data_IF_755372060450
#
_entry.id   IF_755372060450
#
_cell.length_a   1.000
_cell.length_b   1.000
_cell.length_c   1.000
_cell.angle_alpha   90.00
_cell.angle_beta   90.00
_cell.angle_gamma   90.00
#
_symmetry.space_group_name_H-M   'P 1'
#
loop_
_entity.id
_entity.type
_entity.pdbx_description
1 polymer ?
#
# COMPACT_ATOMS: atom_id res chain seq x y z
N UNK A 1 23.38 9.40 27.22
CA UNK A 1 22.32 9.61 27.02
C UNK A 1 21.25 10.90 26.37
N UNK A 2 21.20 11.90 27.22
CA UNK A 2 21.01 13.22 26.85
C UNK A 2 21.45 14.06 26.27
N UNK A 3 23.30 14.32 25.94
CA UNK A 3 23.51 14.90 24.96
C UNK A 3 23.53 13.98 23.86
N UNK A 4 23.51 13.37 23.36
CA UNK A 4 22.75 12.87 21.71
C UNK A 4 20.97 13.14 21.67
N UNK A 5 20.51 13.19 22.59
CA UNK A 5 19.02 14.13 22.62
C UNK A 5 19.08 15.41 22.40
N UNK A 6 20.14 16.07 22.62
CA UNK A 6 20.24 17.53 22.83
C UNK A 6 20.68 18.02 21.66
N UNK A 7 21.88 17.31 21.20
CA UNK A 7 22.30 17.24 19.21
C UNK A 7 21.21 17.22 18.29
N UNK A 8 20.39 16.21 18.32
CA UNK A 8 19.39 16.07 17.84
C UNK A 8 17.81 17.03 17.48
N UNK A 9 18.13 17.43 18.87
CA UNK A 9 16.96 18.26 19.29
C UNK A 9 17.16 19.27 18.28
N UNK A 10 18.29 20.22 18.40
CA UNK A 10 19.18 21.40 17.96
C UNK A 10 19.48 21.01 16.60
N UNK A 11 19.64 20.09 15.58
CA UNK A 11 19.92 19.87 14.81
C UNK A 11 17.84 19.67 14.03
N UNK A 12 17.05 18.88 14.49
CA UNK A 12 16.01 19.17 14.33
C UNK A 12 15.25 21.00 14.27
N UNK A 13 15.47 21.57 15.42
CA UNK A 13 15.30 23.27 15.03
C UNK A 13 15.84 23.94 14.25
N UNK A 14 17.22 23.47 14.57
CA UNK A 14 17.76 23.97 13.57
C UNK A 14 17.44 24.27 11.68
N UNK A 15 16.71 22.60 11.34
CA UNK A 15 16.50 22.19 10.36
C UNK A 15 14.93 22.96 9.68
N UNK A 16 14.31 23.01 11.16
CA UNK A 16 12.93 23.93 11.04
C UNK A 16 12.71 25.18 10.96
N UNK A 17 13.88 25.64 11.93
CA UNK A 17 14.50 27.39 11.70
C UNK A 17 14.78 27.37 10.11
N UNK A 18 15.83 26.96 9.86
CA UNK A 18 16.40 27.56 8.29
C UNK A 18 15.25 26.90 7.27
N UNK A 19 14.02 26.27 7.19
CA UNK A 19 13.23 25.62 6.43
C UNK A 19 12.62 27.15 6.63
N UNK A 20 11.92 27.80 8.03
CA UNK A 20 11.00 28.73 8.22
C UNK A 20 11.81 30.05 7.65
N UNK A 21 13.01 30.27 8.16
CA UNK A 21 14.07 30.85 7.30
C UNK A 21 14.02 31.77 5.93
N UNK A 22 14.14 30.34 4.90
CA UNK A 22 14.01 29.86 3.59
C UNK A 22 12.80 30.58 3.27
N UNK A 23 11.46 30.28 3.75
CA UNK A 23 9.69 30.10 3.37
C UNK A 23 9.66 32.06 3.69
N UNK A 24 10.51 32.75 5.33
CA UNK A 24 9.68 33.98 5.58
C UNK A 24 10.57 34.89 4.07
N UNK A 25 12.08 34.40 3.75
CA UNK A 25 13.05 35.04 2.63
C UNK A 25 12.12 35.38 1.41
N UNK A 26 11.38 34.28 1.18
CA UNK A 26 10.92 33.80 -0.32
C UNK A 26 9.84 35.10 0.09
N UNK A 27 8.88 34.82 0.81
CA UNK A 27 7.41 35.72 1.08
C UNK A 27 8.22 36.90 1.38
N UNK A 28 9.39 37.57 1.84
CA UNK A 28 9.63 39.12 2.08
C UNK A 28 10.38 39.37 0.43
N UNK A 29 10.93 38.35 -0.35
CA UNK A 29 11.11 38.89 -1.85
C UNK A 29 9.95 39.02 -2.20
N UNK A 30 8.90 38.21 -2.74
CA UNK A 30 7.52 38.11 -3.29
C UNK A 30 6.96 39.75 -2.60
N UNK A 31 7.37 39.47 -1.50
CA UNK A 31 6.20 40.87 -1.26
C UNK A 31 6.95 42.22 -1.83
N UNK A 32 8.43 42.48 -2.54
CA UNK A 32 9.01 43.89 -3.91
C UNK A 32 8.09 43.69 -5.30
N UNK A 33 7.52 42.35 -5.12
CA UNK A 33 7.11 42.50 -6.43
C UNK A 33 5.97 43.14 -6.65
N UNK A 34 5.52 44.18 -7.38
CA UNK A 34 4.49 45.02 -7.86
C UNK A 34 4.47 44.90 -8.90
N UNK A 35 3.27 44.92 -9.51
CA UNK A 35 3.08 44.86 -11.44
C UNK A 35 2.76 43.63 -12.04
N UNK A 36 2.68 43.71 -13.62
CA UNK A 36 1.95 42.59 -13.86
C UNK A 36 3.54 41.53 -13.68
N UNK A 37 4.32 41.31 -13.76
CA UNK A 37 5.39 40.88 -13.38
C UNK A 37 5.49 40.01 -12.04
N UNK A 38 4.25 40.37 -10.68
CA UNK A 38 4.55 39.99 -9.38
C UNK A 38 3.94 38.58 -9.71
N UNK A 39 2.75 38.32 -10.38
CA UNK A 39 2.08 36.83 -10.10
C UNK A 39 2.98 35.87 -11.18
N UNK A 40 4.10 36.51 -11.74
CA UNK A 40 5.02 35.07 -12.32
C UNK A 40 5.95 34.94 -11.35
N UNK A 41 6.74 36.02 -10.59
CA UNK A 41 7.78 35.81 -9.61
C UNK A 41 6.72 35.23 -8.20
N UNK A 42 5.39 35.54 -8.35
CA UNK A 42 5.09 34.85 -6.57
C UNK A 42 4.40 33.65 -6.83
N UNK A 43 4.38 32.99 -8.18
CA UNK A 43 4.58 32.00 -8.61
C UNK A 43 5.78 30.98 -8.67
N UNK A 44 6.41 31.58 -9.10
CA UNK A 44 8.00 30.97 -9.37
C UNK A 44 8.52 31.37 -7.51
N UNK A 45 8.36 31.49 -6.84
CA UNK A 45 8.49 31.75 -5.22
C UNK A 45 8.31 30.58 -4.49
N UNK A 46 6.54 30.66 -4.81
CA UNK A 46 6.29 29.80 -3.76
C UNK A 46 5.85 28.45 -4.43
N UNK A 47 5.36 28.20 -5.65
CA UNK A 47 5.53 26.82 -6.23
C UNK A 47 6.94 26.31 -6.68
N UNK A 48 7.96 27.22 -7.44
CA UNK A 48 9.34 26.89 -7.57
C UNK A 48 10.17 25.62 -6.65
N UNK A 49 9.91 26.26 -5.34
CA UNK A 49 10.74 25.42 -4.07
C UNK A 49 9.94 23.88 -4.03
N UNK A 50 8.56 23.92 -4.25
CA UNK A 50 8.05 22.31 -4.22
C UNK A 50 8.13 21.60 -5.19
N UNK A 51 8.22 22.61 -6.59
CA UNK A 51 8.76 21.78 -7.49
C UNK A 51 10.02 21.61 -8.05
N UNK A 52 11.01 22.43 -7.77
CA UNK A 52 12.51 22.00 -7.32
C UNK A 52 12.56 20.39 -6.52
N UNK A 53 12.24 20.22 -5.19
CA UNK A 53 12.22 18.79 -4.44
C UNK A 53 11.27 18.35 -5.30
N UNK A 54 10.55 17.97 -5.54
CA UNK A 54 9.38 17.28 -6.34
C UNK A 54 10.35 16.44 -7.78
N UNK A 55 11.09 17.72 -8.65
CA UNK A 55 12.13 17.11 -9.50
C UNK A 55 13.00 16.24 -9.04
N UNK A 56 13.86 16.86 -8.19
CA UNK A 56 15.30 16.37 -7.42
C UNK A 56 14.93 15.50 -6.30
N UNK A 57 13.64 15.14 -6.05
CA UNK A 57 13.51 13.77 -4.94
C UNK A 57 12.81 12.89 -5.38
N UNK A 58 12.03 12.54 -6.75
CA UNK A 58 11.21 11.93 -7.22
C UNK A 58 11.67 11.97 -8.83
N UNK A 59 11.36 12.77 -9.41
CA UNK A 59 11.96 12.60 -11.21
C UNK A 59 13.13 12.05 -11.56
N UNK A 60 14.29 12.77 -10.89
CA UNK A 60 15.40 12.51 -11.08
C UNK A 60 16.08 11.27 -10.69
N UNK A 61 15.26 10.75 -9.37
CA UNK A 61 15.76 9.34 -9.20
C UNK A 61 15.01 8.32 -10.14
N UNK A 62 14.02 8.65 -10.72
CA UNK A 62 12.73 7.89 -11.22
C UNK A 62 14.00 7.92 -12.31
N UNK A 63 14.14 8.78 -13.60
CA UNK A 63 15.03 8.85 -14.64
C UNK A 63 15.88 8.11 -14.37
N UNK A 64 16.77 8.21 -12.98
CA UNK A 64 17.77 7.47 -13.11
C UNK A 64 17.88 5.89 -13.14
N UNK A 65 16.42 5.79 -12.37
CA UNK A 65 16.66 4.48 -12.02
C UNK A 65 15.85 3.80 -13.61
N UNK A 66 15.23 4.27 -14.42
CA UNK A 66 15.07 3.95 -15.82
C UNK A 66 16.57 3.91 -16.91
N UNK A 67 17.48 4.64 -16.60
CA UNK A 67 18.66 4.74 -17.45
C UNK A 67 19.70 3.77 -15.95
N UNK A 68 19.68 3.30 -15.29
CA UNK A 68 20.37 1.97 -15.05
C UNK A 68 19.82 1.03 -15.44
N UNK A 69 18.37 0.85 -14.99
CA UNK A 69 17.93 -0.35 -15.81
C UNK A 69 18.49 -1.09 -17.52
N UNK A 70 19.48 -0.15 -18.06
CA UNK A 70 19.37 -0.62 -19.16
C UNK A 70 20.91 -0.83 -19.43
N UNK A 71 21.34 -0.52 -18.24
CA UNK A 71 22.93 -0.80 -17.81
C UNK A 71 23.27 -2.63 -17.47
N UNK A 72 24.15 -2.70 -17.21
CA UNK A 72 24.94 -3.66 -16.50
C UNK A 72 25.12 -3.84 -14.80
N UNK A 73 25.43 -4.68 -14.10
CA UNK A 73 25.19 -4.84 -12.41
C UNK A 73 25.97 -3.58 -12.14
N UNK A 74 27.18 -3.37 -12.05
CA UNK A 74 27.60 -2.19 -11.93
C UNK A 74 27.86 -0.76 -12.44
N UNK A 75 26.81 -0.66 -13.39
CA UNK A 75 26.73 0.50 -14.16
C UNK A 75 27.52 1.03 -15.10
N UNK A 76 28.33 0.32 -15.58
CA UNK A 76 29.62 0.82 -16.56
C UNK A 76 29.07 0.25 -17.92
N UNK A 77 28.54 -0.31 -18.18
CA UNK A 77 28.07 -1.15 -19.42
C UNK A 77 27.08 -1.18 -20.15
N UNK A 78 26.70 -0.25 -21.50
CA UNK A 78 25.34 -0.03 -21.68
C UNK A 78 24.42 -1.72 -22.58
N UNK A 79 23.57 -1.90 -21.94
CA UNK A 79 23.20 -3.21 -22.67
C UNK A 79 21.83 -3.56 -23.21
N UNK A 80 20.91 -2.29 -23.35
CA UNK A 80 20.21 -1.82 -24.07
C UNK A 80 19.05 -3.31 -23.19
N UNK A 81 17.92 -3.55 -23.62
CA UNK A 81 17.27 -4.36 -23.13
C UNK A 81 17.57 -5.67 -22.17
N UNK A 82 18.97 -5.90 -22.54
CA UNK A 82 19.69 -7.15 -22.03
C UNK A 82 18.65 -7.80 -20.18
N UNK A 83 18.57 -6.74 -19.42
CA UNK A 83 17.94 -6.61 -18.32
C UNK A 83 16.17 -7.00 -17.97
N UNK A 84 15.22 -6.73 -19.16
CA UNK A 84 14.38 -6.66 -19.40
C UNK A 84 14.02 -8.26 -20.13
N UNK A 85 15.20 -8.80 -20.74
CA UNK A 85 15.03 -10.24 -21.22
C UNK A 85 15.43 -10.94 -20.35
N UNK A 86 16.22 -10.93 -19.62
CA UNK A 86 16.55 -11.77 -18.07
C UNK A 86 15.37 -12.13 -17.35
N UNK A 87 14.26 -10.70 -17.36
CA UNK A 87 13.12 -11.02 -15.71
C UNK A 87 11.96 -11.22 -17.08
N UNK A 88 12.23 -11.65 -18.64
CA UNK A 88 10.91 -12.07 -18.99
C UNK A 88 11.12 -13.30 -19.43
N UNK A 89 12.55 -13.85 -19.13
CA UNK A 89 13.44 -15.29 -19.95
C UNK A 89 13.46 -16.44 -18.17
N UNK A 90 13.83 -15.92 -17.24
CA UNK A 90 14.37 -16.25 -16.03
C UNK A 90 12.66 -17.10 -15.64
N UNK A 91 12.53 -18.31 -14.98
CA UNK A 91 11.51 -19.02 -14.55
C UNK A 91 11.54 -18.56 -12.86
N UNK A 92 12.21 -18.04 -12.13
CA UNK A 92 12.07 -17.59 -10.85
C UNK A 92 11.78 -15.85 -10.99
N UNK A 93 11.84 -15.41 -11.77
CA UNK A 93 10.77 -14.04 -11.93
C UNK A 93 9.67 -14.26 -12.78
N UNK A 94 9.07 -15.44 -13.14
CA UNK A 94 7.65 -15.69 -14.00
C UNK A 94 7.45 -15.77 -12.36
N UNK A 95 7.72 -16.60 -11.74
CA UNK A 95 6.92 -16.71 -10.28
C UNK A 95 6.80 -15.62 -9.50
N UNK A 96 8.02 -14.33 -9.82
CA UNK A 96 7.71 -13.48 -8.48
C UNK A 96 6.87 -12.47 -9.36
N UNK A 97 6.60 -12.20 -10.72
CA UNK A 97 5.88 -11.94 -11.52
C UNK A 97 4.40 -12.60 -11.03
N UNK A 98 4.15 -13.71 -10.92
CA UNK A 98 2.98 -14.13 -10.68
C UNK A 98 2.09 -14.39 -9.50
N UNK A 99 3.27 -14.26 -8.39
CA UNK A 99 2.91 -13.97 -7.28
C UNK A 99 2.67 -12.74 -6.55
N UNK A 100 3.30 -11.58 -7.03
CA UNK A 100 3.04 -10.02 -7.46
C UNK A 100 1.77 -10.03 -8.45
N UNK A 101 1.45 -10.40 -9.06
CA UNK A 101 -0.55 -10.53 -9.88
C UNK A 101 -1.29 -11.06 -8.87
N UNK A 102 -0.95 -12.09 -7.80
CA UNK A 102 -1.38 -12.72 -7.29
C UNK A 102 -2.06 -12.01 -5.81
N UNK A 103 -1.01 -11.17 -5.31
CA UNK A 103 -1.35 -10.11 -4.08
C UNK A 103 -1.91 -9.04 -4.68
N UNK A 104 -1.74 -8.43 -5.72
CA UNK A 104 -2.47 -7.22 -6.40
C UNK A 104 -3.57 -7.72 -6.56
N UNK A 105 -4.32 -8.68 -7.03
CA UNK A 105 -6.04 -8.88 -7.07
C UNK A 105 -6.29 -9.70 -5.64
N UNK A 106 -5.97 -10.48 -5.20
CA UNK A 106 -6.70 -11.01 -3.90
C UNK A 106 -6.49 -9.89 -2.97
N UNK A 107 -5.50 -9.91 -2.63
CA UNK A 107 -5.18 -8.80 -1.21
C UNK A 107 -6.07 -7.83 -1.47
N UNK A 108 -6.08 -6.81 -2.32
CA UNK A 108 -7.17 -5.43 -2.52
C UNK A 108 -8.55 -6.24 -2.12
N UNK A 109 -9.02 -7.42 -3.23
CA UNK A 109 -10.52 -7.40 -3.19
C UNK A 109 -11.00 -7.86 -2.18
N UNK A 110 -10.13 -8.71 -1.30
CA UNK A 110 -10.78 -9.41 -0.13
C UNK A 110 -10.73 -8.13 1.15
N UNK A 111 -9.43 -7.40 1.07
CA UNK A 111 -9.70 -6.53 1.95
C UNK A 111 -10.41 -5.63 2.27
N UNK A 112 -11.12 -4.80 0.80
CA UNK A 112 -12.13 -4.38 0.23
C UNK A 112 -14.03 -5.01 0.37
N UNK A 113 -13.65 -6.01 0.39
CA UNK A 113 -14.67 -6.97 0.20
C UNK A 113 -15.34 -6.89 1.82
N UNK A 114 -14.21 -7.94 2.78
CA UNK A 114 -14.51 -7.68 4.48
C UNK A 114 -14.60 -6.43 4.88
N UNK A 115 -13.65 -5.26 4.39
CA UNK A 115 -14.07 -3.70 5.11
C UNK A 115 -15.46 -3.53 4.87
N UNK A 116 -16.19 -3.82 3.33
CA UNK A 116 -17.51 -3.38 3.30
C UNK A 116 -18.39 -4.14 4.15
N UNK A 117 -18.27 -5.46 4.31
CA UNK A 117 -19.04 -6.28 5.19
C UNK A 117 -19.20 -5.82 6.77
N UNK A 118 -17.76 -5.26 7.08
CA UNK A 118 -17.88 -5.04 8.51
C UNK A 118 -18.16 -3.61 8.70
N UNK A 119 -17.83 -2.91 7.67
CA UNK A 119 -18.64 -1.28 7.60
C UNK A 119 -20.09 -1.78 7.97
N UNK A 120 -21.19 -2.67 7.08
CA UNK A 120 -22.54 -2.96 6.82
C UNK A 120 -22.90 -3.64 8.38
N UNK A 121 -22.22 -4.15 9.03
CA UNK A 121 -21.93 -4.85 10.48
C UNK A 121 -22.12 -4.34 11.24
N UNK A 122 -21.16 -3.14 11.45
CA UNK A 122 -20.95 -2.45 12.41
C UNK A 122 -21.16 -1.18 12.89
N UNK A 123 -22.07 -0.84 11.66
CA UNK A 123 -23.05 0.59 11.75
C UNK A 123 -24.32 0.21 12.56
N UNK A 124 -24.41 -1.11 12.54
CA UNK A 124 -25.85 -1.18 13.17
C UNK A 124 -25.86 -1.98 15.20
N UNK A 125 -24.55 -1.84 15.29
CA UNK A 125 -24.53 -2.11 16.64
C UNK A 125 -24.21 -1.24 17.97
N UNK A 126 -24.92 -0.98 18.71
CA UNK A 126 -24.91 -0.40 19.82
C UNK A 126 -23.24 0.18 20.30
N UNK A 127 -22.45 1.49 20.24
CA UNK A 127 -21.19 1.28 20.44
C UNK A 127 -20.43 0.76 19.57
N UNK A 128 -20.55 1.57 18.21
CA UNK A 128 -19.80 1.21 17.30
C UNK A 128 -18.79 2.08 16.65
N UNK A 129 -18.50 2.95 17.80
CA UNK A 129 -17.58 3.65 17.95
C UNK A 129 -15.82 3.21 18.09
N UNK A 130 -16.63 2.04 19.37
CA UNK A 130 -15.32 1.07 20.22
C UNK A 130 -15.27 -0.08 19.16
N UNK A 131 -16.39 -0.81 18.57
CA UNK A 131 -15.60 -1.79 17.40
C UNK A 131 -14.71 -1.17 16.38
N UNK A 132 -15.97 0.08 15.60
CA UNK A 132 -14.17 0.62 14.95
C UNK A 132 -13.49 1.20 15.00
N UNK A 133 -12.66 1.55 16.05
CA UNK A 133 -11.59 1.75 16.80
C UNK A 133 -10.95 0.33 16.95
N UNK A 134 -10.96 -0.64 17.34
CA UNK A 134 -10.63 -1.91 17.48
C UNK A 134 -10.16 -2.76 16.14
N UNK A 135 -11.14 -2.58 15.23
CA UNK A 135 -11.31 -3.06 14.14
C UNK A 135 -10.14 -2.35 13.03
N UNK A 136 -9.82 -1.13 13.57
CA UNK A 136 -8.88 0.11 12.67
C UNK A 136 -7.41 0.17 13.37
N UNK A 137 -7.60 -0.34 14.95
CA UNK A 137 -6.37 -0.02 15.41
C UNK A 137 -5.00 -1.16 15.43
N UNK A 138 -5.20 -2.18 14.44
CA UNK A 138 -3.90 -2.71 13.45
C UNK A 138 -2.95 -1.75 12.67
N UNK A 139 -4.33 -0.95 11.97
CA UNK A 139 -3.68 -0.13 11.00
C UNK A 139 -2.19 1.19 11.67
N UNK A 140 -2.21 1.24 12.86
CA UNK A 140 -1.47 1.84 13.78
C UNK A 140 -0.21 1.42 13.70
N UNK A 141 -0.32 -0.05 13.53
CA UNK A 141 1.24 -1.23 13.68
C UNK A 141 2.07 -0.72 12.27
N UNK A 142 3.13 -0.99 12.22
CA UNK A 142 4.00 -1.17 10.71
C UNK A 142 3.52 -2.37 10.37
N UNK A 143 3.66 -2.68 8.90
CA UNK A 143 3.92 -3.77 8.22
C UNK A 143 4.78 -4.90 8.60
N UNK A 144 5.89 -4.27 9.37
CA UNK A 144 7.08 -5.32 9.84
C UNK A 144 6.81 -5.91 11.49
N UNK A 145 6.45 -4.69 11.64
CA UNK A 145 5.87 -5.07 13.29
C UNK A 145 4.66 -6.17 13.17
N UNK A 146 3.54 -6.38 12.79
CA UNK A 146 2.54 -6.76 11.98
C UNK A 146 3.13 -8.00 11.91
N UNK A 147 4.34 -8.31 10.73
CA UNK A 147 4.41 -9.47 10.59
C UNK A 147 5.27 -10.19 11.61
N UNK A 148 5.66 -10.16 12.54
CA UNK A 148 6.63 -10.13 13.47
C UNK A 148 5.51 -10.67 14.48
N UNK A 149 4.07 -10.14 14.98
CA UNK A 149 3.47 -10.78 15.70
C UNK A 149 2.58 -11.93 14.96
N UNK A 150 2.24 -12.04 13.13
CA UNK A 150 1.89 -13.20 12.68
C UNK A 150 3.15 -14.58 12.81
N UNK A 151 4.29 -14.07 13.02
CA UNK A 151 5.40 -15.56 13.15
C UNK A 151 5.02 -15.86 13.99
N UNK A 152 4.41 -15.46 15.48
CA UNK A 152 4.06 -16.08 16.51
C UNK A 152 2.62 -17.13 16.23
N UNK A 153 1.72 -16.70 15.11
CA UNK A 153 0.27 -16.98 14.79
C UNK A 153 0.57 -18.63 14.34
N UNK A 154 1.65 -18.07 13.39
CA UNK A 154 2.22 -19.13 12.35
C UNK A 154 3.52 -19.91 12.49
N UNK A 155 4.09 -20.12 13.68
CA UNK A 155 4.83 -20.88 14.54
C UNK A 155 4.90 -21.83 14.45
N UNK A 156 5.44 -22.73 13.93
CA UNK A 156 5.81 -24.55 13.68
C UNK A 156 6.50 -24.78 14.49
N UNK A 157 5.93 -25.69 15.18
CA UNK A 157 6.49 -26.92 16.27
C UNK A 157 6.21 -28.32 15.58
N UNK A 158 6.78 -29.11 16.08
CA UNK A 158 7.20 -30.73 15.76
C UNK A 158 5.55 -31.23 16.53
N UNK A 159 4.56 -32.01 15.81
CA UNK A 159 3.68 -32.28 16.63
C UNK A 159 3.50 -32.80 17.86
N UNK A 160 4.04 -33.23 18.12
CA UNK A 160 4.55 -34.07 19.18
C UNK A 160 4.60 -33.43 20.75
N UNK A 161 5.44 -31.69 20.39
CA UNK A 161 5.60 -31.16 21.07
C UNK A 161 4.16 -29.85 21.13
N UNK A 162 4.16 -29.71 22.22
CA UNK A 162 3.45 -28.16 22.55
C UNK A 162 3.37 -26.95 21.47
N UNK A 163 2.16 -27.08 20.56
CA UNK A 163 2.18 -26.38 20.00
C UNK A 163 2.74 -24.42 20.24
N UNK A 164 2.99 -23.63 19.85
CA UNK A 164 3.13 -22.07 20.51
C UNK A 164 2.28 -21.17 19.10
N UNK A 165 2.26 -21.84 18.27
CA UNK A 165 2.04 -21.60 16.67
C UNK A 165 0.10 -21.57 17.27
N UNK A 166 -0.22 -19.99 17.26
CA UNK A 166 -1.96 -20.20 17.32
C UNK A 166 -2.16 -20.94 16.55
N UNK A 167 -2.14 -20.90 15.09
CA UNK A 167 -3.27 -21.62 14.24
C UNK A 167 -3.02 -23.02 14.06
N UNK A 168 -1.46 -23.18 14.43
CA UNK A 168 -1.62 -24.97 14.76
C UNK A 168 -2.29 -25.58 15.68
N UNK A 169 -2.29 -24.86 16.96
CA UNK A 169 -3.09 -25.30 17.81
C UNK A 169 -4.80 -24.84 17.96
N UNK A 170 -4.89 -23.90 17.16
CA UNK A 170 -6.52 -24.07 16.80
C UNK A 170 -6.70 -25.36 15.43
N UNK A 171 -6.16 -25.65 15.15
CA UNK A 171 -5.75 -26.68 14.09
C UNK A 171 -6.52 -27.89 15.05
N UNK A 172 -5.37 -27.91 15.61
CA UNK A 172 -5.31 -29.50 16.73
C UNK A 172 -6.93 -29.45 17.41
N UNK A 173 -7.03 -28.13 18.06
CA UNK A 173 -8.71 -28.34 18.50
C UNK A 173 -9.23 -28.52 17.63
N UNK A 174 -9.73 -28.51 16.56
CA UNK A 174 -10.16 -28.70 15.89
C UNK A 174 -10.32 -30.65 15.23
N UNK A 175 -9.23 -31.50 15.93
CA UNK A 175 -9.16 -32.10 15.34
C UNK A 175 -8.07 -32.73 13.95
N UNK A 176 -7.52 -31.75 13.68
CA UNK A 176 -5.91 -32.08 13.16
C UNK A 176 -5.11 -32.28 13.89
N UNK A 177 -4.67 -33.26 14.29
CA UNK A 177 -3.67 -34.16 14.89
C UNK A 177 -1.75 -33.60 14.25
N UNK A 178 -1.97 -33.30 12.85
CA UNK A 178 -0.61 -32.97 12.58
C UNK A 178 -0.65 -31.89 11.47
N UNK A 179 -0.91 -30.69 11.64
CA UNK A 179 -1.11 -29.20 10.95
C UNK A 179 0.42 -29.34 10.66
N UNK A 180 0.22 -28.90 9.40
CA UNK A 180 2.02 -28.60 8.29
C UNK A 180 2.56 -27.25 9.10
N UNK A 181 4.10 -27.55 8.50
CA UNK A 181 4.65 -25.99 8.64
C UNK A 181 3.77 -24.79 7.60
N UNK A 182 2.71 -23.93 8.27
CA UNK A 182 2.20 -23.12 6.80
C UNK A 182 3.28 -22.06 6.41
N UNK A 183 4.32 -21.58 6.43
CA UNK A 183 5.17 -21.10 6.04
C UNK A 183 5.88 -21.96 5.15
N UNK A 184 6.14 -23.32 4.91
CA UNK A 184 6.57 -24.03 4.04
C UNK A 184 6.09 -24.33 2.96
N UNK A 185 4.42 -24.95 3.51
CA UNK A 185 3.72 -24.92 2.46
C UNK A 185 3.05 -24.09 1.35
N UNK A 186 3.51 -23.75 0.13
CA UNK A 186 3.64 -23.42 -1.06
C UNK A 186 2.31 -24.29 -1.85
N UNK A 187 1.42 -23.30 -2.71
CA UNK A 187 1.37 -21.99 -2.43
C UNK A 187 0.68 -21.40 -1.56
N UNK A 188 -0.11 -22.35 -0.53
CA UNK A 188 -0.48 -21.57 0.71
C UNK A 188 -0.22 -20.77 1.52
N UNK A 189 1.27 -20.84 1.90
CA UNK A 189 2.13 -19.58 2.43
C UNK A 189 1.92 -18.58 2.18
N UNK A 190 2.07 -18.36 0.32
CA UNK A 190 1.46 -16.93 -0.21
C UNK A 190 0.10 -16.19 0.56
N UNK A 191 -1.18 -17.37 0.56
CA UNK A 191 -2.21 -16.75 1.06
C UNK A 191 -2.54 -16.13 2.61
N UNK A 192 -1.59 -17.15 3.02
CA UNK A 192 -1.11 -16.72 4.70
C UNK A 192 -0.58 -15.78 4.70
N UNK A 193 0.39 -14.99 3.63
CA UNK A 193 1.09 -13.61 3.97
C UNK A 193 0.00 -12.77 3.66
N UNK A 194 -0.18 -13.15 2.64
CA UNK A 194 -1.38 -12.25 2.46
C UNK A 194 -2.90 -11.71 3.37
N UNK A 195 -2.95 -12.71 4.53
CA UNK A 195 -3.85 -12.38 5.59
C UNK A 195 -3.51 -11.12 6.80
N UNK A 196 -2.13 -11.22 6.55
CA UNK A 196 -1.41 -10.39 7.71
C UNK A 196 -1.87 -8.95 6.78
N UNK A 197 -1.53 -8.53 5.59
CA UNK A 197 -2.11 -7.61 4.96
C UNK A 197 -3.51 -6.68 5.16
N UNK A 198 -4.09 -7.99 4.85
CA UNK A 198 -5.87 -8.15 5.18
C UNK A 198 -5.76 -7.63 6.43
N UNK A 199 -5.57 -8.22 7.21
CA UNK A 199 -5.51 -7.85 8.80
C UNK A 199 -5.40 -6.31 8.72
N UNK A 200 -3.94 -6.11 8.58
CA UNK A 200 -4.18 -4.35 8.79
C UNK A 200 -4.79 -3.79 8.56
N UNK A 201 -5.51 -3.82 6.72
CA UNK A 201 -5.57 -2.61 6.07
C UNK A 201 -7.25 -2.85 6.11
N UNK A 202 -7.95 -4.03 6.63
CA UNK A 202 -9.43 -4.55 6.12
C UNK A 202 -9.89 -3.00 7.60
N UNK A 203 -9.52 -2.54 8.55
CA UNK A 203 -10.26 -1.85 9.56
C UNK A 203 -10.37 0.08 8.56
N UNK A 204 -8.65 0.14 7.77
CA UNK A 204 -9.05 1.46 6.84
C UNK A 204 -10.59 1.22 5.92
N UNK A 205 -10.26 0.14 5.05
CA UNK A 205 -11.46 0.06 3.99
C UNK A 205 -12.68 -0.29 4.73
N UNK A 206 -12.97 -0.39 6.32
CA UNK A 206 -14.20 -0.36 7.17
C UNK A 206 -14.58 0.98 7.26
N UNK A 207 -13.80 1.99 7.73
CA UNK A 207 -14.04 3.34 8.53
C UNK A 207 -14.56 4.12 6.74
N UNK A 208 -13.59 3.78 5.71
CA UNK A 208 -13.97 4.82 4.57
C UNK A 208 -15.01 4.19 3.96
N UNK A 209 -15.55 3.72 3.73
CA UNK A 209 -17.11 2.50 2.88
C UNK A 209 -18.38 2.95 4.31
N UNK A 210 -18.12 2.53 5.32
CA UNK A 210 -19.03 3.45 5.85
C UNK A 210 -19.25 4.38 6.22
N UNK A 211 -18.46 6.03 6.21
CA UNK A 211 -17.94 6.73 6.15
C UNK A 211 -19.15 7.61 4.54
N UNK A 212 -18.72 6.64 3.41
CA UNK A 212 -19.57 6.77 2.30
C UNK A 212 -21.09 5.75 2.51
N UNK A 213 -21.00 5.48 2.91
CA UNK A 213 -22.56 4.16 3.14
C UNK A 213 -23.36 5.81 4.08
N UNK A 214 -22.87 5.65 5.48
CA UNK A 214 -23.74 7.31 5.69
C UNK A 214 -24.11 8.80 4.95
N UNK A 215 -23.71 8.61 3.77
CA UNK A 215 -23.16 10.00 3.58
C UNK A 215 -24.89 9.68 1.98
N UNK A 216 -25.28 8.49 2.12
CA UNK A 216 -26.59 8.40 1.11
C UNK A 216 -27.57 8.66 1.50
N UNK A 217 -28.24 9.89 1.28
CA UNK A 217 -29.27 10.74 1.67
C UNK A 217 -30.41 9.21 1.87
N UNK A 218 -31.26 9.97 3.47
CA UNK A 218 -32.25 8.82 3.62
C UNK A 218 -33.39 9.05 2.67
N UNK A 219 -33.52 10.04 1.81
CA UNK A 219 -34.83 9.61 1.08
C UNK A 219 -34.66 8.61 0.36
N UNK A 220 -33.30 8.73 -0.74
CA UNK A 220 -32.82 7.73 -1.58
C UNK A 220 -33.22 6.14 -1.26
N UNK A 221 -32.78 6.18 -0.09
CA UNK A 221 -32.96 4.48 0.73
C UNK A 221 -34.50 4.38 1.08
N UNK A 222 -35.53 5.55 1.51
CA UNK A 222 -36.82 5.08 1.80
C UNK A 222 -37.83 5.13 0.80
N UNK A 223 -37.25 6.24 -0.44
CA UNK A 223 -37.92 5.82 -1.99
C UNK A 223 -37.93 4.43 -2.55
N UNK A 224 -36.43 3.81 -2.33
CA UNK A 224 -36.01 3.10 -3.02
C UNK A 224 -36.68 1.43 -1.99
N UNK A 225 -37.11 1.53 -1.10
CA UNK A 225 -38.22 0.74 0.06
C UNK A 225 -39.24 0.97 -0.28
N UNK A 226 -39.72 2.30 -0.43
CA UNK A 226 -41.01 2.21 -1.28
C UNK A 226 -41.58 1.58 -2.38
N UNK A 227 -40.53 1.53 -3.15
CA UNK A 227 -40.42 0.91 -4.41
C UNK A 227 -40.04 -1.28 -4.56
N UNK A 228 -40.23 -1.10 -2.93
CA UNK A 228 -40.02 -2.70 -2.97
C UNK A 228 -38.67 -3.54 -2.73
N UNK A 229 -37.50 -2.72 -2.36
CA UNK A 229 -36.32 -3.03 -2.81
C UNK A 229 -35.45 -3.01 -0.98
N UNK A 230 -35.67 -4.50 -0.63
CA UNK A 230 -35.13 -4.40 0.70
C UNK A 230 -34.13 -5.86 0.72
N UNK A 231 -33.63 -5.57 1.77
CA UNK A 231 -32.27 -6.30 2.11
C UNK A 231 -31.16 -6.38 0.96
N UNK A 232 -30.60 -7.34 0.14
CA UNK A 232 -30.22 -7.75 -0.68
C UNK A 232 -29.97 -7.07 -1.64
N UNK A 233 -31.47 -6.41 -2.33
CA UNK A 233 -31.75 -5.52 -3.41
C UNK A 233 -31.34 -4.28 -2.99
N UNK A 234 -32.16 -3.85 -1.79
CA UNK A 234 -31.61 -2.19 -1.34
C UNK A 234 -30.26 -2.48 -1.92
N UNK A 235 -29.16 -3.09 -0.83
CA UNK A 235 -27.95 -3.05 -1.09
C UNK A 235 -26.98 -2.98 -2.32
N UNK A 236 -27.42 -3.97 -3.11
CA UNK A 236 -26.90 -4.12 -4.82
C UNK A 236 -27.44 -3.37 -5.50
N UNK A 237 -28.47 -2.38 -5.26
CA UNK A 237 -29.13 -1.89 -6.74
C UNK A 237 -29.01 -0.55 -6.53
N UNK A 238 -28.68 0.45 -4.66
CA UNK A 238 -28.68 1.32 -4.11
C UNK A 238 -27.45 1.40 -3.72
N UNK A 239 -27.35 0.87 -2.87
CA UNK A 239 -26.18 1.03 -1.49
C UNK A 239 -24.93 1.10 -2.61
N UNK A 240 -24.46 -0.13 -3.17
CA UNK A 240 -23.06 -0.53 -3.72
C UNK A 240 -23.17 0.62 -5.30
N UNK A 241 -23.98 1.29 -5.90
CA UNK A 241 -23.79 1.56 -7.19
C UNK A 241 -23.34 3.24 -6.39
N UNK A 242 -24.76 4.03 -5.20
CA UNK A 242 -24.19 4.92 -4.58
C UNK A 242 -22.75 5.64 -4.35
N UNK A 243 -21.89 4.15 -3.70
CA UNK A 243 -20.98 3.84 -3.04
C UNK A 243 -19.39 3.44 -4.14
N UNK A 244 -19.89 3.42 -4.90
CA UNK A 244 -19.30 2.65 -5.93
C UNK A 244 -17.62 3.54 -6.29
N UNK A 245 -17.63 5.12 -6.13
CA UNK A 245 -16.00 5.68 -6.49
C UNK A 245 -15.37 5.30 -5.38
N UNK A 246 -16.11 5.65 -3.91
CA UNK A 246 -15.48 4.99 -2.86
C UNK A 246 -15.21 3.54 -2.68
N UNK A 247 -15.60 2.57 -3.25
CA UNK A 247 -15.11 1.65 -3.19
C UNK A 247 -14.17 1.44 -3.99
N UNK A 248 -13.75 2.04 -5.95
CA UNK A 248 -12.83 2.21 -6.63
C UNK A 248 -11.64 2.61 -5.92
N UNK A 249 -11.95 3.74 -5.02
CA UNK A 249 -10.85 4.85 -4.42
C UNK A 249 -10.02 3.63 -3.30
N UNK A 250 -10.76 2.86 -2.43
CA UNK A 250 -10.60 2.10 -1.60
C UNK A 250 -9.45 1.01 -2.24
N UNK A 251 -10.07 0.61 -2.81
CA UNK A 251 -10.04 -0.79 -3.83
C UNK A 251 -8.44 -0.52 -4.39
N UNK A 252 -7.86 0.55 -5.51
CA UNK A 252 -7.31 1.13 -5.93
C UNK A 252 -6.19 1.34 -4.97
N UNK A 253 -5.91 2.29 -3.86
CA UNK A 253 -5.63 2.28 -2.46
C UNK A 253 -5.10 1.67 -2.01
N UNK A 254 -5.82 0.54 -1.62
CA UNK A 254 -4.78 -0.93 -1.49
C UNK A 254 -4.46 -1.57 -2.65
N UNK A 255 -4.50 -1.72 -3.30
CA UNK A 255 -3.66 -2.08 -5.03
C UNK A 255 -2.19 -1.41 -4.61
N UNK A 256 -2.18 -0.50 -5.22
CA UNK A 256 -1.14 0.52 -4.70
C UNK A 256 -0.23 0.31 -3.37
N UNK A 257 -1.20 0.12 -2.72
CA UNK A 257 0.24 -0.44 -1.06
C UNK A 257 0.38 -1.70 -1.64
N UNK A 258 0.02 -3.38 -1.94
CA UNK A 258 0.10 -4.34 -2.62
C UNK A 258 1.30 -4.27 -3.33
N UNK A 259 1.22 -2.91 -4.16
CA UNK A 259 2.32 -3.03 -5.16
C UNK A 259 3.80 -3.13 -4.64
N UNK A 260 4.03 -2.02 -3.44
CA UNK A 260 4.77 -1.36 -2.85
C UNK A 260 5.29 -2.61 -1.83
N UNK A 261 4.70 -3.53 -1.53
CA UNK A 261 4.65 -4.58 -0.31
C UNK A 261 5.64 -5.33 -0.60
N UNK A 262 6.85 -5.32 0.49
CA UNK A 262 8.13 -5.69 0.84
C UNK A 262 8.70 -6.19 1.99
N UNK A 263 7.86 -5.36 2.69
CA UNK A 263 8.07 -5.38 4.39
C UNK A 263 7.49 -6.99 4.82
N UNK A 264 6.21 -7.45 4.09
CA UNK A 264 5.72 -8.70 5.43
C UNK A 264 6.84 -10.09 4.32
N UNK A 265 7.18 -9.54 3.26
CA UNK A 265 7.34 -10.66 2.35
C UNK A 265 9.01 -10.97 2.87
N UNK A 266 9.45 -9.49 2.89
CA UNK A 266 10.67 -9.48 3.33
C UNK A 266 11.49 -10.43 4.80
N UNK A 267 10.37 -9.56 5.78
CA UNK A 267 10.20 -10.19 7.60
C UNK A 267 9.74 -11.38 7.24
N UNK A 268 8.74 -11.85 7.07
CA UNK A 268 8.47 -13.48 7.14
C UNK A 268 8.75 -14.46 6.73
N UNK A 269 9.64 -14.43 5.69
CA UNK A 269 10.38 -15.30 4.63
C UNK A 269 11.84 -14.85 3.91
N UNK A 270 11.52 -13.80 4.11
CA UNK A 270 12.67 -13.22 2.92
C UNK A 270 12.79 -13.17 1.65
N UNK A 271 11.48 -13.41 1.01
CA UNK A 271 10.96 -13.94 -0.58
C UNK A 271 11.25 -16.08 -0.95
N UNK A 272 12.01 -16.75 0.36
CA UNK A 272 12.11 -17.87 0.23
C UNK A 272 10.65 -18.68 0.27
N UNK A 273 10.70 -19.62 0.25
CA UNK A 273 9.59 -20.60 -0.13
C UNK A 273 8.51 -20.43 -0.95
N UNK A 274 8.95 -20.10 -2.47
CA UNK A 274 8.25 -19.27 -3.34
C UNK A 274 7.63 -18.34 -3.31
N UNK A 275 7.57 -17.17 -1.95
CA UNK A 275 6.60 -16.19 -1.70
C UNK A 275 7.36 -15.12 -2.28
N UNK A 276 8.28 -14.99 -2.88
CA UNK A 276 9.01 -13.81 -3.55
C UNK A 276 7.90 -13.18 -4.33
N UNK A 277 7.99 -11.39 -4.29
CA UNK A 277 7.57 -10.20 -4.87
C UNK A 277 8.44 -9.66 -5.48
N UNK A 278 7.85 -8.77 -6.54
CA UNK A 278 8.55 -7.90 -7.30
C UNK A 278 9.23 -6.57 -6.52
N UNK A 279 8.78 -6.20 -5.85
CA UNK A 279 9.03 -5.15 -4.99
C UNK A 279 10.24 -5.91 -3.96
N UNK A 280 10.31 -7.15 -3.43
CA UNK A 280 11.02 -7.88 -2.46
C UNK A 280 12.57 -8.42 -3.20
N UNK A 281 12.15 -8.71 -4.53
CA UNK A 281 13.05 -8.81 -5.35
C UNK A 281 14.15 -7.45 -6.42
N UNK A 282 13.44 -6.48 -6.59
CA UNK A 282 13.98 -5.52 -6.54
C UNK A 282 14.58 -5.27 -5.12
N UNK A 283 14.61 -5.12 -4.23
CA UNK A 283 15.82 -4.87 -3.42
C UNK A 283 16.48 -5.83 -2.70
N UNK A 284 16.22 -6.81 -2.76
CA UNK A 284 17.10 -8.21 -3.25
C UNK A 284 18.20 -7.92 -4.07
N UNK A 285 18.43 -7.53 -5.43
CA UNK A 285 18.85 -7.28 -6.34
C UNK A 285 19.72 -6.45 -6.13
N UNK A 286 19.32 -4.95 -5.77
CA UNK A 286 19.72 -3.54 -5.12
C UNK A 286 20.84 -3.92 -4.18
N UNK A 287 20.35 -4.35 -3.38
CA UNK A 287 21.21 -3.85 -1.71
C UNK A 287 21.77 -5.37 -1.23
N UNK A 288 21.61 -7.05 -1.53
CA UNK A 288 22.13 -7.80 -1.47
C UNK A 288 23.29 -8.62 -2.64
N UNK A 289 22.49 -8.24 -3.43
CA UNK A 289 23.46 -8.61 -5.17
C UNK A 289 24.17 -7.55 -5.27
N UNK A 290 23.93 -6.49 -4.99
CA UNK A 290 24.56 -5.01 -5.67
C UNK A 290 24.20 -5.01 -7.19
N UNK A 291 23.43 -5.41 -7.76
CA UNK A 291 22.75 -5.54 -8.93
C UNK A 291 21.75 -4.56 -9.44
N UNK A 292 22.43 -3.17 -9.56
CA UNK A 292 21.99 -1.75 -10.03
C UNK A 292 21.00 -2.56 -11.29
N UNK A 293 21.23 -2.60 -12.25
CA UNK A 293 20.73 -3.08 -13.52
C UNK A 293 19.38 -3.84 -13.35
N UNK A 294 19.38 -4.77 -12.64
CA UNK A 294 18.17 -5.64 -12.74
C UNK A 294 17.56 -5.23 -11.48
N UNK A 295 17.84 -4.87 -10.37
CA UNK A 295 16.69 -3.65 -9.51
C UNK A 295 16.48 -3.18 -10.48
N UNK A 296 16.94 -2.00 -11.19
CA UNK A 296 16.21 -0.82 -12.21
C UNK A 296 15.20 -1.81 -13.00
N UNK A 297 15.45 -2.68 -13.29
CA UNK A 297 14.59 -2.98 -14.36
C UNK A 297 13.59 -3.52 -13.92
N UNK A 298 13.59 -4.30 -12.38
CA UNK A 298 12.03 -4.67 -11.56
C UNK A 298 11.55 -3.33 -11.02
N UNK A 299 12.20 -2.16 -11.00
CA UNK A 299 11.35 -0.83 -10.39
C UNK A 299 10.92 -0.66 -11.51
N UNK A 300 11.22 -0.28 -12.71
CA UNK A 300 10.28 -0.13 -14.18
C UNK A 300 8.91 -1.23 -14.27
N UNK A 301 9.09 -1.83 -14.01
CA UNK A 301 8.33 -3.47 -14.33
C UNK A 301 7.07 -2.87 -13.43
N UNK A 302 7.72 -2.57 -12.08
CA UNK A 302 6.80 -2.40 -10.60
C UNK A 302 6.28 -0.65 -10.91
N UNK A 303 7.06 0.11 -11.65
CA UNK A 303 6.83 1.64 -11.83
C UNK A 303 5.43 1.33 -13.05
N UNK A 304 5.45 0.65 -14.28
CA UNK A 304 4.70 0.32 -15.03
C UNK A 304 3.14 -0.24 -14.82
N UNK A 305 3.18 -1.39 -13.63
CA UNK A 305 1.49 -1.93 -12.95
C UNK A 305 1.25 -0.57 -12.46
N UNK A 306 1.99 0.19 -11.90
CA UNK A 306 1.22 1.14 -11.12
C UNK A 306 0.39 2.03 -11.84
N UNK A 307 0.84 2.57 -13.17
CA UNK A 307 0.46 3.10 -14.36
C UNK A 307 -0.98 3.23 -14.33
N UNK A 308 -1.47 2.07 -14.90
CA UNK A 308 -2.75 1.55 -15.07
C UNK A 308 -3.97 1.97 -13.94
N UNK A 309 -3.59 1.56 -12.94
CA UNK A 309 -4.53 1.77 -11.94
C UNK A 309 -4.17 3.39 -11.30
N UNK A 310 -3.76 4.12 -11.53
CA UNK A 310 -3.60 5.64 -11.21
C UNK A 310 -4.42 5.97 -11.73
N UNK A 311 -4.23 5.73 -13.48
CA UNK A 311 -5.03 6.21 -14.53
C UNK A 311 -6.50 6.21 -14.22
N UNK A 312 -6.83 5.00 -13.92
CA UNK A 312 -7.85 4.32 -13.44
C UNK A 312 -8.60 5.22 -12.67
N UNK A 313 -7.85 5.54 -11.03
CA UNK A 313 -8.39 6.09 -10.63
C UNK A 313 -8.50 7.85 -10.78
N UNK A 314 -7.41 8.18 -10.92
CA UNK A 314 -8.09 9.59 -11.81
C UNK A 314 -9.21 9.83 -12.83
N UNK A 315 -9.26 9.44 -13.64
CA UNK A 315 -10.37 9.13 -14.50
C UNK A 315 -11.99 8.94 -13.72
N UNK A 316 -11.91 8.13 -12.84
CA UNK A 316 -13.04 7.96 -11.79
C UNK A 316 -13.08 8.97 -11.02
N UNK A 317 -11.68 9.66 -10.44
CA UNK A 317 -12.35 11.17 -10.05
C UNK A 317 -12.80 12.29 -10.80
N UNK A 318 -12.58 11.94 -12.48
CA UNK A 318 -12.97 13.33 -13.03
C UNK A 318 -14.74 13.07 -13.25
N UNK A 319 -15.10 11.72 -13.43
CA UNK A 319 -16.49 11.66 -13.79
C UNK A 319 -17.27 11.72 -12.32
N UNK A 320 -16.64 11.73 -11.52
CA UNK A 320 -17.92 12.28 -10.31
C UNK A 320 -18.02 13.85 -10.22
N UNK A 321 -16.89 14.39 -10.44
CA UNK A 321 -16.88 16.17 -10.96
C UNK A 321 -17.54 16.69 -11.72
N UNK A 322 -18.03 15.68 -12.46
CA UNK A 322 -18.92 16.14 -13.86
C UNK A 322 -20.42 15.83 -13.35
N UNK A 323 -20.92 14.88 -12.66
CA UNK A 323 -22.07 14.70 -11.99
C UNK A 323 -22.99 15.63 -11.04
N UNK A 324 -21.65 16.36 -10.40
CA UNK A 324 -22.02 17.19 -9.32
C UNK A 324 -22.51 18.37 -9.87
#
# INVERSE_FOLDING_TARGET
>A
MWADTSVKLGNMFGAVAGFLGVLLLLFYLAGFARGRLSRRLAILFLLGPAVLLLLVGIVVPAVRTIYLSLYNEDSTKFLGGGNYTWAFGNSDIHQVLLNTLLWIVIAPILTTGLGLVLALLVDRLRGQAVYKSLIFMPMAISFVGASIIWKFVYAYRDPSQPQIGLLSQICMWLGWHHPPNWILSHPLNNFLLMIIMIWVQTGFAMVVLSAAIKAIPEDVTEAAVLDGAQGWRLFSNVTIPMIRSTIIVVLTTVMITTLKLFDIIRTMTGGNFGTQVLANEMYSQAFTEFNNGRAGALAVLLFLAVVPLVAYNVAMLRKEREVR
#
